data_IF_730708741055
#
_entry.id   IF_730708741055
#
_cell.length_a   1.000
_cell.length_b   1.000
_cell.length_c   1.000
_cell.angle_alpha   90.00
_cell.angle_beta   90.00
_cell.angle_gamma   90.00
#
_symmetry.space_group_name_H-M   'P 1'
#
loop_
_entity.id
_entity.type
_entity.pdbx_description
1 polymer ?
#
# COMPACT_ATOMS: atom_id res chain seq x y z
N UNK A 1 -2.51 24.91 -12.62
CA UNK A 1 -2.90 24.94 -11.45
C UNK A 1 -1.51 24.99 -10.21
N UNK A 2 -2.46 25.85 -9.50
CA UNK A 2 -1.75 26.37 -8.23
C UNK A 2 -1.79 25.80 -6.54
N UNK A 3 -1.66 26.11 -5.77
CA UNK A 3 -1.72 24.82 -4.72
C UNK A 3 -3.55 24.82 -4.39
N UNK A 4 -4.22 25.54 -4.47
CA UNK A 4 -5.51 25.63 -4.38
C UNK A 4 -6.43 24.60 -5.01
N UNK A 5 -5.68 24.89 -6.44
CA UNK A 5 -6.38 23.98 -7.54
C UNK A 5 -6.00 22.48 -7.10
N UNK A 6 -4.61 22.26 -7.07
CA UNK A 6 -3.77 20.77 -6.17
C UNK A 6 -5.27 19.99 -5.04
N UNK A 7 -5.22 21.27 -4.10
CA UNK A 7 -5.60 21.10 -2.70
C UNK A 7 -7.33 19.96 -3.10
N UNK A 8 -7.54 21.34 -4.35
CA UNK A 8 -9.66 21.23 -4.23
C UNK A 8 -9.76 19.79 -4.87
N UNK A 9 -8.44 19.55 -6.09
CA UNK A 9 -8.47 18.08 -7.01
C UNK A 9 -8.43 16.76 -6.14
N UNK A 10 -8.07 17.16 -4.97
CA UNK A 10 -7.47 15.95 -4.38
C UNK A 10 -8.94 15.31 -3.27
N UNK A 11 -9.30 16.68 -3.08
CA UNK A 11 -10.60 16.34 -2.00
C UNK A 11 -11.24 15.84 -2.81
N UNK A 12 -11.79 16.47 -3.92
CA UNK A 12 -12.73 15.55 -4.94
C UNK A 12 -12.26 14.09 -5.61
N UNK A 13 -11.22 13.70 -5.48
CA UNK A 13 -10.95 12.48 -6.09
C UNK A 13 -10.82 11.52 -5.03
N UNK A 14 -10.31 12.28 -3.15
CA UNK A 14 -9.82 11.38 -2.33
C UNK A 14 -11.16 10.90 -1.83
N UNK A 15 -11.68 12.52 -1.60
CA UNK A 15 -13.15 12.61 -0.94
C UNK A 15 -14.68 11.65 -1.36
N UNK A 16 -14.90 11.64 -2.40
CA UNK A 16 -15.97 11.28 -3.34
C UNK A 16 -15.87 9.85 -3.90
N UNK A 17 -14.86 9.60 -5.43
CA UNK A 17 -15.67 8.01 -5.84
C UNK A 17 -14.76 7.52 -5.57
N UNK A 18 -13.49 7.77 -4.62
CA UNK A 18 -12.48 6.49 -4.51
C UNK A 18 -13.23 5.48 -2.87
N UNK A 19 -14.06 6.56 -2.66
CA UNK A 19 -14.75 6.05 -1.02
C UNK A 19 -15.49 4.71 -1.31
N UNK A 20 -16.20 4.80 -3.06
CA UNK A 20 -17.04 3.55 -3.33
C UNK A 20 -15.47 2.18 -3.52
N UNK A 21 -14.67 3.01 -4.95
CA UNK A 21 -14.01 1.77 -5.12
C UNK A 21 -12.66 1.13 -4.97
N UNK A 22 -12.31 1.88 -2.93
CA UNK A 22 -11.31 1.81 -2.06
C UNK A 22 -12.33 1.25 -0.88
N UNK A 23 -13.51 1.39 -0.83
CA UNK A 23 -14.12 1.34 0.61
C UNK A 23 -13.79 2.90 1.45
N UNK A 24 -14.75 2.25 2.33
CA UNK A 24 -14.72 3.21 3.62
C UNK A 24 -13.27 3.63 3.69
N UNK A 25 -12.41 4.80 3.68
CA UNK A 25 -11.26 5.04 4.07
C UNK A 25 -10.83 4.73 5.88
N UNK A 26 -11.94 4.88 6.68
CA UNK A 26 -11.81 4.67 7.87
C UNK A 26 -11.35 2.97 8.52
N UNK A 27 -11.95 2.06 7.51
CA UNK A 27 -11.82 0.64 7.05
C UNK A 27 -10.83 0.25 6.84
N UNK A 28 -10.75 1.21 5.54
CA UNK A 28 -9.29 0.70 4.64
C UNK A 28 -8.25 0.87 5.17
N UNK A 29 -7.71 2.25 6.46
CA UNK A 29 -6.95 2.25 6.78
C UNK A 29 -6.37 1.92 8.09
N UNK A 30 -7.56 1.69 8.59
CA UNK A 30 -7.72 0.99 9.90
C UNK A 30 -6.94 -0.97 9.72
N UNK A 31 -7.26 -1.69 8.46
CA UNK A 31 -6.91 -2.78 7.54
C UNK A 31 -5.09 -2.52 7.39
N UNK A 32 -5.01 -1.53 7.09
CA UNK A 32 -3.20 -1.17 6.61
C UNK A 32 -2.79 -0.82 7.55
N UNK A 33 -3.16 -0.15 8.77
CA UNK A 33 -2.60 -0.55 9.98
C UNK A 33 -2.40 -1.69 10.43
N UNK A 34 -3.39 -2.38 10.47
CA UNK A 34 -3.00 -3.54 11.41
C UNK A 34 -2.00 -4.56 10.67
N UNK A 35 -3.03 -4.62 9.37
CA UNK A 35 -1.17 -5.40 8.19
C UNK A 35 -0.16 -5.27 8.03
N UNK A 36 0.25 -3.87 8.48
CA UNK A 36 1.93 -3.11 8.43
C UNK A 36 2.21 -3.01 9.91
N UNK A 37 1.46 -3.35 10.74
CA UNK A 37 1.68 -3.81 12.34
C UNK A 37 2.45 -5.02 12.55
N UNK A 38 1.41 -6.06 12.14
CA UNK A 38 2.09 -7.18 12.18
C UNK A 38 3.26 -7.75 11.27
N UNK A 39 3.30 -7.18 9.82
CA UNK A 39 4.34 -6.96 9.17
C UNK A 39 5.51 -6.72 9.95
N UNK A 40 5.78 -5.21 10.67
CA UNK A 40 7.02 -4.86 11.29
C UNK A 40 7.16 -5.52 12.82
N UNK A 41 6.52 -6.25 12.80
CA UNK A 41 6.79 -6.69 13.99
C UNK A 41 6.97 -8.29 13.81
N UNK A 42 7.05 -8.89 12.87
CA UNK A 42 7.41 -10.35 12.19
C UNK A 42 8.95 -9.62 11.75
N UNK A 43 9.21 -8.42 11.24
CA UNK A 43 10.93 -8.27 10.75
C UNK A 43 11.71 -9.63 11.50
N UNK A 44 12.91 -10.06 10.85
CA UNK A 44 13.89 -10.37 11.49
C UNK A 44 14.79 -9.41 12.39
N UNK A 45 14.67 -7.70 12.05
CA UNK A 45 15.36 -7.13 13.23
C UNK A 45 14.02 -5.88 12.88
N UNK A 46 12.91 -5.93 13.90
CA UNK A 46 11.91 -4.97 14.05
C UNK A 46 12.96 -3.64 14.24
N UNK A 47 13.86 -3.14 15.35
CA UNK A 47 13.92 -1.84 15.43
C UNK A 47 15.15 -1.61 14.44
N UNK A 48 15.01 -2.68 12.90
CA UNK A 48 16.14 -1.92 12.01
C UNK A 48 15.13 -0.95 11.33
N UNK A 49 16.14 0.31 10.66
CA UNK A 49 15.50 1.13 9.76
C UNK A 49 14.63 0.31 8.50
N UNK A 50 13.30 0.59 8.19
CA UNK A 50 12.39 -0.63 7.28
C UNK A 50 13.51 0.21 5.67
N UNK A 51 13.58 -1.10 5.22
CA UNK A 51 14.32 -1.24 3.92
C UNK A 51 13.35 -1.18 2.53
N UNK A 52 14.09 -1.08 1.43
CA UNK A 52 13.08 -0.97 0.17
C UNK A 52 12.65 -2.37 -0.09
N UNK A 53 12.85 -3.58 0.32
CA UNK A 53 12.25 -4.85 0.30
C UNK A 53 10.96 -4.95 0.89
N UNK A 54 11.34 -4.11 2.28
CA UNK A 54 10.04 -3.80 3.43
C UNK A 54 8.78 -2.92 2.79
N UNK A 55 9.56 -2.13 2.25
CA UNK A 55 8.60 -0.96 1.25
C UNK A 55 7.36 -1.55 0.36
N UNK A 56 8.23 -2.53 -0.52
CA UNK A 56 7.80 -3.63 -1.60
C UNK A 56 6.43 -4.57 -0.77
N UNK A 57 6.97 -5.08 0.58
CA UNK A 57 5.86 -5.66 1.25
C UNK A 57 4.81 -4.84 1.49
N UNK A 58 4.87 -3.98 2.21
CA UNK A 58 3.77 -2.75 3.01
C UNK A 58 2.97 -2.32 1.79
N UNK A 59 3.32 -2.07 0.36
CA UNK A 59 2.51 -2.19 -0.50
C UNK A 59 1.79 -3.07 -1.06
N UNK A 60 2.57 -3.94 -1.19
CA UNK A 60 1.38 -5.38 -1.29
C UNK A 60 0.24 -5.44 -0.27
N UNK A 61 0.46 -5.35 1.12
CA UNK A 61 -0.41 -5.24 1.79
C UNK A 61 -1.64 -3.89 1.83
N UNK A 62 -1.20 -2.81 1.82
CA UNK A 62 -1.83 -1.94 1.08
C UNK A 62 -2.63 -2.30 0.06
N UNK A 63 -2.74 -3.26 -0.82
CA UNK A 63 -3.31 -3.42 -1.93
C UNK A 63 -4.12 -4.22 -1.32
N UNK A 64 -3.98 -5.74 -0.47
CA UNK A 64 -4.66 -6.61 0.17
C UNK A 64 -5.72 -5.81 1.31
N UNK A 65 -6.09 -4.92 1.52
CA UNK A 65 -6.35 -4.49 2.77
C UNK A 65 -7.93 -3.44 1.35
N UNK A 66 -7.50 -3.01 0.41
CA UNK A 66 -8.14 -1.99 -0.30
C UNK A 66 -9.31 -3.27 -0.61
N UNK A 67 -8.48 -4.25 -1.14
CA UNK A 67 -9.50 -5.38 -1.93
C UNK A 67 -10.83 -6.12 -1.19
N UNK A 68 -9.72 -5.79 0.17
CA UNK A 68 -11.23 -6.10 1.46
C UNK A 68 -12.12 -5.51 1.80
N UNK A 69 -11.51 -3.79 1.60
CA UNK A 69 -12.73 -2.93 2.29
C UNK A 69 -13.55 -2.42 1.05
N UNK A 70 -13.31 -2.32 -0.48
CA UNK A 70 -13.97 -1.83 -1.25
C UNK A 70 -14.46 -2.76 -2.23
N UNK A 71 -15.01 -2.28 -3.26
CA UNK A 71 -15.70 -3.39 -4.39
C UNK A 71 -14.44 -3.65 -5.30
N UNK A 72 -15.03 -5.06 -5.99
CA UNK A 72 -13.99 -5.39 -6.24
C UNK A 72 -13.15 -4.93 -7.34
N UNK A 73 -11.84 -4.67 -7.23
CA UNK A 73 -11.37 -3.94 -8.68
C UNK A 73 -9.85 -4.90 -9.20
N UNK A 74 -9.43 -5.67 -10.05
CA UNK A 74 -8.67 -7.03 -10.67
C UNK A 74 -7.39 -5.90 -10.41
N UNK A 75 -7.28 -4.66 -10.21
CA UNK A 75 -5.81 -4.04 -10.26
C UNK A 75 -5.41 -3.64 -8.93
N UNK A 76 -6.37 -4.49 -7.96
CA UNK A 76 -5.40 -4.38 -6.57
C UNK A 76 -5.18 -6.01 -6.57
N UNK A 77 -5.47 -6.96 -7.01
CA UNK A 77 -4.59 -8.32 -7.43
C UNK A 77 -3.10 -7.80 -8.18
N UNK A 78 -3.46 -7.39 -9.32
CA UNK A 78 -2.56 -7.05 -10.30
C UNK A 78 -0.92 -6.37 -9.86
N UNK A 79 -1.62 -5.82 -9.03
CA UNK A 79 -0.20 -3.93 -8.80
C UNK A 79 -0.26 -4.91 -7.08
N UNK A 80 -0.76 -5.98 -6.38
CA UNK A 80 -0.05 -6.64 -5.38
C UNK A 80 0.93 -7.50 -6.01
N UNK A 81 1.24 -8.30 -6.96
CA UNK A 81 1.49 -9.06 -7.46
C UNK A 81 2.67 -8.22 -7.97
N UNK A 82 3.07 -6.96 -8.47
CA UNK A 82 3.51 -6.33 -8.77
C UNK A 82 4.90 -5.41 -7.95
N UNK A 83 4.05 -5.81 -6.75
CA UNK A 83 5.16 -4.86 -5.66
C UNK A 83 6.07 -5.91 -5.17
N UNK A 84 5.39 -7.07 -4.89
CA UNK A 84 5.99 -8.39 -4.47
C UNK A 84 7.61 -9.02 -5.23
N UNK A 85 7.09 -9.15 -6.86
CA UNK A 85 7.71 -8.96 -7.81
C UNK A 85 9.09 -7.80 -8.02
N UNK A 86 8.60 -6.26 -7.81
CA UNK A 86 9.81 -5.68 -7.06
C UNK A 86 10.14 -5.60 -6.35
N UNK A 87 9.67 -6.10 -5.21
CA UNK A 87 10.70 -6.51 -4.02
C UNK A 87 11.39 -7.61 -3.88
N UNK A 88 11.31 -8.37 -5.00
CA UNK A 88 12.13 -9.88 -5.10
C UNK A 88 13.68 -9.38 -6.09
N UNK A 89 12.70 -8.61 -6.93
CA UNK A 89 13.72 -8.28 -7.86
C UNK A 89 14.86 -6.88 -7.30
N UNK A 90 14.74 -6.30 -5.79
CA UNK A 90 15.53 -5.47 -5.29
C UNK A 90 16.12 -6.43 -4.10
N UNK A 91 15.58 -7.36 -3.94
CA UNK A 91 16.29 -8.56 -2.70
C UNK A 91 17.63 -9.27 -3.43
N UNK A 92 17.31 -9.53 -4.75
CA UNK A 92 18.16 -9.96 -5.50
C UNK A 92 19.20 -9.51 -5.86
N UNK A 93 19.09 -8.12 -5.96
CA UNK A 93 20.13 -6.85 -6.49
C UNK A 93 21.32 -7.10 -5.31
N UNK A 94 20.15 -6.52 -4.51
CA UNK A 94 21.28 -6.29 -2.57
C UNK A 94 21.91 -7.79 -2.67
N UNK A 95 21.67 -8.74 -2.46
CA UNK A 95 22.49 -10.17 -2.45
C UNK A 95 23.46 -10.73 -3.21
N UNK A 96 23.55 -9.96 -4.50
CA UNK A 96 24.33 -9.88 -5.22
C UNK A 96 25.80 -8.81 -4.84
N UNK A 97 25.56 -7.85 -3.96
CA UNK A 97 26.51 -6.71 -4.05
C UNK A 97 27.23 -7.49 -2.66
#
# INVERSE_FOLDING_TARGET
MNATDIATKAAELIGGDRAEQHGDKHKTFARIAAYWTVYLQNRPNPEAPISAVDVGFMMADLKKARAQAGLFNIDDFVDHIGYIACAGEIATRETKR
#
